data_IF_180456676258
#
_entry.id   IF_180456676258
#
_cell.length_a   1.000
_cell.length_b   1.000
_cell.length_c   1.000
_cell.angle_alpha   90.00
_cell.angle_beta   90.00
_cell.angle_gamma   90.00
#
_symmetry.space_group_name_H-M   'P 1'
#
loop_
_entity.id
_entity.type
_entity.pdbx_description
1 polymer ?
#
# COMPACT_ATOMS: atom_id res chain seq x y z
N UNK A 1 -51.63 25.49 37.01
CA UNK A 1 -50.65 24.31 36.04
C UNK A 1 -51.06 24.39 34.52
N UNK A 2 -51.89 24.30 33.47
CA UNK A 2 -52.16 24.02 32.67
C UNK A 2 -51.79 25.30 31.88
N UNK A 3 -51.95 26.29 32.37
CA UNK A 3 -52.12 28.30 31.86
C UNK A 3 -50.37 28.11 31.87
N UNK A 4 -49.75 28.10 33.04
CA UNK A 4 -48.31 28.49 33.55
C UNK A 4 -47.37 27.86 32.58
N UNK A 5 -47.80 26.39 32.13
CA UNK A 5 -47.01 25.41 31.21
C UNK A 5 -46.86 26.31 30.39
N UNK A 6 -48.10 26.99 29.26
CA UNK A 6 -48.18 27.15 28.05
C UNK A 6 -47.53 28.35 28.10
N UNK A 7 -47.35 29.39 29.11
CA UNK A 7 -46.79 30.40 29.60
C UNK A 7 -45.19 30.43 29.26
N UNK A 8 -45.23 29.34 29.64
CA UNK A 8 -43.52 29.23 29.92
C UNK A 8 -42.72 28.28 28.54
N UNK A 9 -43.80 27.46 27.91
CA UNK A 9 -43.64 26.94 26.65
C UNK A 9 -43.48 27.91 25.69
N UNK A 10 -44.10 29.06 25.55
CA UNK A 10 -44.25 30.19 25.08
C UNK A 10 -42.89 31.12 24.74
N UNK A 11 -42.00 31.34 26.49
CA UNK A 11 -41.24 31.98 26.73
C UNK A 11 -39.86 31.29 26.09
N UNK A 12 -39.90 29.55 26.33
CA UNK A 12 -38.74 28.71 25.75
C UNK A 12 -39.02 29.06 24.35
N UNK A 13 -39.90 29.07 23.56
CA UNK A 13 -40.18 29.19 21.59
C UNK A 13 -39.27 30.50 21.10
N UNK A 14 -39.66 31.26 22.37
CA UNK A 14 -39.12 33.13 21.91
C UNK A 14 -37.97 32.71 22.27
N UNK A 15 -37.25 31.80 23.19
CA UNK A 15 -35.81 31.95 22.97
C UNK A 15 -34.95 31.07 22.49
N UNK A 16 -35.96 29.96 22.12
CA UNK A 16 -35.35 28.71 20.58
C UNK A 16 -35.34 29.80 19.93
N UNK A 17 -36.12 30.54 18.83
CA UNK A 17 -36.71 31.17 17.96
C UNK A 17 -35.29 32.80 17.89
N UNK A 18 -35.12 33.10 19.23
CA UNK A 18 -34.01 34.48 18.74
C UNK A 18 -32.59 33.49 18.48
N UNK A 19 -32.48 32.11 19.31
CA UNK A 19 -31.22 32.09 18.99
C UNK A 19 -30.80 30.67 18.00
N UNK A 20 -31.73 30.78 17.24
CA UNK A 20 -32.09 29.77 16.25
C UNK A 20 -31.32 29.63 15.06
N UNK A 21 -30.80 30.79 14.63
CA UNK A 21 -29.50 30.60 13.59
C UNK A 21 -28.24 30.32 14.21
N UNK A 22 -28.02 30.62 15.53
CA UNK A 22 -26.89 30.33 16.48
C UNK A 22 -26.72 28.97 16.49
N UNK A 23 -27.79 27.97 16.34
CA UNK A 23 -27.87 26.50 17.06
C UNK A 23 -28.05 25.71 15.27
N UNK A 24 -28.07 26.57 13.93
CA UNK A 24 -28.08 26.29 13.11
C UNK A 24 -26.48 26.42 12.55
N UNK A 25 -26.27 27.26 12.93
CA UNK A 25 -23.71 27.49 12.81
C UNK A 25 -23.94 26.07 13.38
N UNK A 26 -23.64 26.05 14.60
CA UNK A 26 -23.48 25.63 15.15
C UNK A 26 -23.35 23.77 15.04
N UNK A 27 -24.96 23.46 14.73
CA UNK A 27 -25.29 21.76 14.02
C UNK A 27 -24.60 21.93 12.71
N UNK A 28 -24.70 23.12 11.91
CA UNK A 28 -23.58 23.06 10.47
C UNK A 28 -22.40 22.68 10.76
N UNK A 29 -21.29 23.26 11.60
CA UNK A 29 -20.03 22.74 11.85
C UNK A 29 -19.63 21.85 12.19
N UNK A 30 -20.29 21.27 13.79
CA UNK A 30 -20.40 20.18 14.13
C UNK A 30 -20.60 19.16 13.41
N UNK A 31 -21.70 19.02 12.34
CA UNK A 31 -22.13 18.35 11.18
C UNK A 31 -21.10 18.03 10.03
N UNK A 32 -20.25 19.23 10.04
CA UNK A 32 -19.21 19.11 8.48
C UNK A 32 -18.07 18.42 9.13
N UNK A 33 -17.40 18.80 10.80
CA UNK A 33 -16.59 17.90 11.41
C UNK A 33 -16.86 16.57 11.27
N UNK A 34 -17.77 16.00 11.56
CA UNK A 34 -17.94 14.60 11.75
C UNK A 34 -18.29 14.04 10.31
N UNK A 35 -18.80 14.64 9.45
CA UNK A 35 -18.45 14.00 8.10
C UNK A 35 -16.86 14.37 7.62
N UNK A 36 -15.81 15.25 7.76
CA UNK A 36 -14.90 15.38 7.60
C UNK A 36 -14.16 14.04 8.31
N UNK A 37 -14.20 13.58 9.54
CA UNK A 37 -13.66 12.78 10.60
C UNK A 37 -13.93 11.01 9.88
N UNK A 38 -15.15 11.12 9.40
CA UNK A 38 -15.35 9.90 8.85
C UNK A 38 -15.01 9.54 7.34
N UNK A 39 -14.95 10.61 7.00
CA UNK A 39 -13.81 10.62 5.16
C UNK A 39 -12.65 10.16 5.52
N UNK A 40 -11.54 11.06 6.45
CA UNK A 40 -10.61 10.95 7.11
C UNK A 40 -10.18 9.79 7.60
N UNK A 41 -11.29 8.46 8.58
CA UNK A 41 -11.03 7.51 8.53
C UNK A 41 -11.16 6.37 7.08
N UNK A 42 -11.76 6.94 6.91
CA UNK A 42 -12.12 5.81 5.55
C UNK A 42 -10.98 6.13 4.76
N UNK A 43 -10.49 7.22 4.48
CA UNK A 43 -8.80 7.47 3.46
C UNK A 43 -7.91 6.31 4.66
N UNK A 44 -7.46 6.72 5.53
CA UNK A 44 -6.91 6.31 6.31
C UNK A 44 -6.77 4.40 6.21
N UNK A 45 -8.06 3.98 6.42
CA UNK A 45 -8.38 2.42 6.57
C UNK A 45 -7.70 2.22 5.18
N UNK A 46 -8.16 2.46 4.23
CA UNK A 46 -7.63 1.82 2.66
C UNK A 46 -6.26 2.65 2.62
N UNK A 47 -5.70 3.29 2.85
CA UNK A 47 -4.36 3.60 3.08
C UNK A 47 -3.13 2.22 3.72
N UNK A 48 -3.92 1.77 4.66
CA UNK A 48 -3.90 0.93 5.84
C UNK A 48 -3.69 -0.48 5.18
N UNK A 49 -4.83 -0.89 4.30
CA UNK A 49 -5.08 -2.28 3.24
C UNK A 49 -4.02 -2.45 2.03
N UNK A 50 -4.17 -0.97 1.67
CA UNK A 50 -3.32 -0.84 0.82
C UNK A 50 -1.62 -1.49 1.07
N UNK A 51 -1.12 -0.85 2.22
CA UNK A 51 -0.31 -1.09 2.39
C UNK A 51 -0.08 -2.15 2.58
N UNK A 52 -0.64 -3.20 3.50
CA UNK A 52 -0.46 -4.54 3.43
C UNK A 52 -0.51 -5.20 2.37
N UNK A 53 -1.26 -4.67 1.16
CA UNK A 53 -1.47 -5.31 -0.08
C UNK A 53 0.09 -4.92 -0.92
N UNK A 54 0.59 -3.90 -0.41
CA UNK A 54 2.16 -3.58 -1.42
C UNK A 54 2.99 -4.44 -0.34
N UNK A 55 3.04 -4.66 0.89
CA UNK A 55 4.03 -5.54 1.68
C UNK A 55 4.11 -6.48 1.19
N UNK A 56 2.81 -7.51 1.15
CA UNK A 56 2.70 -8.91 0.74
C UNK A 56 3.07 -9.24 -0.85
N UNK A 57 2.74 -8.44 -2.04
CA UNK A 57 3.14 -8.46 -3.23
C UNK A 57 4.50 -8.06 -3.07
N UNK A 58 5.07 -7.24 -2.04
CA UNK A 58 6.53 -7.00 -2.36
C UNK A 58 7.54 -8.52 -2.10
N UNK A 59 6.93 -9.07 -0.69
CA UNK A 59 7.42 -10.50 -0.10
C UNK A 59 6.88 -11.57 -1.43
N UNK A 60 6.07 -11.11 -1.73
CA UNK A 60 5.63 -12.79 -2.72
C UNK A 60 6.80 -12.47 -4.22
N UNK A 61 7.02 -11.31 -3.95
CA UNK A 61 8.17 -10.61 -5.45
C UNK A 61 9.47 -11.44 -4.92
N UNK A 62 9.81 -11.15 -3.83
CA UNK A 62 11.25 -11.66 -3.33
C UNK A 62 11.39 -12.76 -3.09
N UNK A 63 10.68 -13.55 -2.61
CA UNK A 63 10.10 -15.19 -2.97
C UNK A 63 10.64 -15.75 -4.59
N UNK A 64 9.30 -14.77 -5.27
CA UNK A 64 9.76 -15.71 -6.89
C UNK A 64 11.33 -14.87 -7.42
N UNK A 65 11.63 -14.06 -6.72
CA UNK A 65 13.24 -13.88 -7.36
C UNK A 65 14.37 -14.73 -6.93
N UNK A 66 14.22 -15.26 -5.46
CA UNK A 66 15.01 -16.48 -4.91
C UNK A 66 14.84 -17.45 -5.83
N UNK A 67 13.31 -17.94 -5.90
CA UNK A 67 13.14 -19.24 -6.75
C UNK A 67 13.62 -19.29 -7.99
N UNK A 68 13.99 -17.94 -8.75
CA UNK A 68 14.24 -17.58 -9.94
C UNK A 68 15.81 -17.65 -9.89
N UNK A 69 16.25 -17.29 -9.13
CA UNK A 69 18.21 -17.34 -8.57
C UNK A 69 17.97 -19.13 -8.40
N UNK A 70 17.25 -19.64 -8.05
CA UNK A 70 17.73 -21.05 -7.75
C UNK A 70 18.01 -22.11 -8.73
N UNK A 71 16.69 -21.79 -9.79
CA UNK A 71 15.86 -21.91 -11.06
C UNK A 71 17.48 -22.25 -11.71
N UNK A 72 18.05 -20.73 -12.24
CA UNK A 72 18.68 -19.99 -13.26
C UNK A 72 20.22 -20.26 -12.44
N UNK A 73 20.61 -20.68 -11.24
CA UNK A 73 21.44 -21.03 -10.71
C UNK A 73 22.57 -22.13 -11.99
N UNK A 74 23.87 -21.34 -12.23
CA UNK A 74 24.80 -22.58 -13.46
C UNK A 74 25.01 -23.62 -13.15
N UNK A 75 25.20 -24.02 -11.50
CA UNK A 75 25.40 -25.53 -11.08
C UNK A 75 23.92 -26.08 -11.27
N UNK A 76 22.86 -25.66 -11.26
CA UNK A 76 21.82 -26.51 -11.51
C UNK A 76 21.43 -26.84 -12.85
N UNK A 77 21.75 -25.96 -13.80
CA UNK A 77 22.02 -25.85 -15.28
C UNK A 77 23.13 -27.04 -15.81
N UNK A 78 24.30 -26.56 -15.32
CA UNK A 78 24.99 -27.10 -15.62
C UNK A 78 24.75 -29.34 -15.09
N UNK A 79 23.99 -29.46 -13.73
CA UNK A 79 23.57 -30.67 -13.62
C UNK A 79 22.79 -31.26 -14.27
N UNK A 80 21.67 -30.52 -15.07
CA UNK A 80 20.47 -30.78 -16.01
C UNK A 80 21.26 -31.39 -17.28
N UNK A 81 22.24 -30.42 -18.03
CA UNK A 81 22.75 -30.64 -18.91
C UNK A 81 23.06 -32.01 -19.17
N UNK A 82 24.20 -32.13 -17.93
CA UNK A 82 25.33 -33.33 -17.70
C UNK A 82 23.97 -34.19 -17.60
N UNK A 83 22.83 -34.32 -17.04
CA UNK A 83 22.12 -35.48 -16.43
C UNK A 83 20.68 -36.09 -17.75
N UNK A 84 20.49 -35.43 -18.72
CA UNK A 84 19.16 -35.17 -19.37
C UNK A 84 19.74 -34.73 -21.22
N UNK A 85 20.82 -34.10 -20.71
CA UNK A 85 21.34 -34.10 -22.28
C UNK A 85 22.63 -34.41 -22.57
N UNK A 86 22.90 -35.62 -21.85
CA UNK A 86 24.39 -36.29 -22.15
C UNK A 86 25.76 -35.29 -22.23
N UNK A 87 25.93 -33.43 -21.76
CA UNK A 87 26.73 -32.74 -22.12
C UNK A 87 27.87 -33.52 -21.12
N UNK A 88 29.42 -33.32 -21.63
CA UNK A 88 30.34 -33.50 -20.84
C UNK A 88 30.98 -32.22 -20.07
N UNK A 89 31.54 -32.44 -18.86
CA UNK A 89 32.19 -31.15 -17.48
C UNK A 89 33.20 -30.46 -18.99
N UNK A 90 32.67 -29.01 -19.13
CA UNK A 90 33.98 -28.68 -19.78
C UNK A 90 34.94 -28.63 -18.82
N UNK A 91 35.91 -28.81 -19.47
CA UNK A 91 37.74 -28.66 -18.58
C UNK A 91 37.95 -27.63 -19.00
N UNK A 92 37.77 -26.62 -18.02
CA UNK A 92 38.17 -24.78 -18.37
C UNK A 92 39.44 -24.89 -17.90
N UNK A 93 40.63 -25.67 -17.45
CA UNK A 93 41.93 -26.14 -17.13
C UNK A 93 43.01 -25.43 -18.49
N UNK A 94 42.29 -24.90 -20.05
CA UNK A 94 42.90 -24.69 -21.16
C UNK A 94 42.14 -23.98 -21.23
N UNK A 95 40.85 -23.08 -20.84
CA UNK A 95 40.13 -21.80 -21.33
C UNK A 95 40.51 -20.70 -21.00
N UNK A 96 41.13 -19.60 -21.76
CA UNK A 96 41.51 -18.28 -21.28
C UNK A 96 40.21 -17.81 -21.94
N UNK A 97 39.83 -17.24 -20.50
CA UNK A 97 38.36 -16.49 -20.74
C UNK A 97 38.64 -14.50 -21.60
N UNK A 98 38.34 -14.22 -22.66
CA UNK A 98 38.81 -13.08 -23.37
C UNK A 98 38.21 -11.94 -22.08
N UNK A 99 39.11 -11.52 -21.30
CA UNK A 99 38.62 -10.32 -20.53
C UNK A 99 38.26 -9.16 -21.60
N UNK A 100 37.34 -8.50 -21.00
CA UNK A 100 36.78 -7.50 -22.22
C UNK A 100 37.80 -6.40 -22.19
N UNK A 101 38.91 -6.43 -21.89
CA UNK A 101 40.24 -5.67 -22.21
C UNK A 101 40.88 -5.25 -23.26
N UNK A 102 40.70 -6.57 -24.40
CA UNK A 102 41.09 -6.71 -25.44
C UNK A 102 40.29 -6.03 -26.13
N UNK A 103 38.99 -5.39 -25.93
CA UNK A 103 37.87 -5.00 -27.08
C UNK A 103 38.71 -3.02 -27.01
N UNK A 104 39.56 -3.02 -26.76
CA UNK A 104 40.06 -1.60 -26.84
C UNK A 104 41.50 -0.56 -27.02
N UNK A 105 41.41 -1.81 -28.06
CA UNK A 105 43.52 -1.83 -28.77
C UNK A 105 43.55 -1.50 -30.37
N UNK A 106 42.29 -0.50 -30.75
CA UNK A 106 42.86 0.00 -32.19
C UNK A 106 42.42 1.68 -32.00
N UNK A 107 43.24 2.27 -31.89
CA UNK A 107 43.82 3.92 -31.97
C UNK A 107 44.46 3.39 -33.78
#
# INVERSE_FOLDING_TARGET
>A
MIREAVLELKRDFLYIKRYIKFWVFLLSISGTLVLYNQYYFKVDKEITELIQIKNQLTAKNMMLKKEITGLSSPDRIGKIAQKKLGMKPVDYSNVRFIDQKDMNGKK
#
